data_IF_545897713580
#
_entry.id   IF_545897713580
#
_cell.length_a   1.000
_cell.length_b   1.000
_cell.length_c   1.000
_cell.angle_alpha   90.00
_cell.angle_beta   90.00
_cell.angle_gamma   90.00
#
_symmetry.space_group_name_H-M   'P 1'
#
loop_
_entity.id
_entity.type
_entity.pdbx_description
1 polymer ?
#
# COMPACT_ATOMS: atom_id res chain seq x y z
N UNK A 1 -6.38 -4.73 17.03
CA UNK A 1 -5.32 -3.87 15.66
C UNK A 1 -4.65 -5.01 15.29
N UNK A 2 -4.83 -5.68 14.16
CA UNK A 2 -4.50 -7.00 13.30
C UNK A 2 -3.43 -7.65 13.99
N UNK A 3 -2.88 -7.80 15.12
CA UNK A 3 -2.14 -9.42 16.01
C UNK A 3 -3.31 -10.25 16.37
N UNK A 4 -4.86 -9.65 16.54
CA UNK A 4 -5.54 -10.74 16.72
C UNK A 4 -6.35 -11.28 15.63
N UNK A 5 -6.08 -10.83 14.42
CA UNK A 5 -6.24 -11.05 12.67
C UNK A 5 -5.67 -12.02 12.01
N UNK A 6 -4.18 -11.59 12.56
CA UNK A 6 -3.17 -12.01 11.81
C UNK A 6 -2.82 -13.90 12.21
N UNK A 7 -3.00 -14.79 11.30
CA UNK A 7 -2.39 -15.94 11.12
C UNK A 7 -1.14 -16.32 10.37
N UNK A 8 -0.49 -15.38 9.80
CA UNK A 8 0.98 -15.71 9.49
C UNK A 8 1.56 -14.48 10.19
N UNK A 9 3.20 -14.59 11.11
CA UNK A 9 4.07 -13.37 11.37
C UNK A 9 4.37 -12.84 9.78
N UNK A 10 4.32 -12.82 8.94
CA UNK A 10 4.49 -11.57 7.35
C UNK A 10 3.35 -10.79 7.68
N UNK A 11 2.46 -10.62 7.73
CA UNK A 11 1.14 -10.30 8.06
C UNK A 11 1.13 -8.83 9.06
N UNK A 12 1.84 -8.88 9.91
CA UNK A 12 2.56 -8.03 10.65
C UNK A 12 3.60 -7.20 10.15
N UNK A 13 4.19 -7.04 9.03
CA UNK A 13 5.36 -6.35 8.38
C UNK A 13 4.57 -6.14 7.15
N UNK A 14 4.15 -4.52 7.27
CA UNK A 14 3.67 -4.04 6.57
C UNK A 14 4.34 -2.69 6.33
N UNK A 15 4.50 -1.49 5.55
CA UNK A 15 5.11 0.01 5.45
C UNK A 15 3.75 0.58 5.97
N UNK A 16 4.52 1.66 6.52
CA UNK A 16 3.62 2.77 7.19
C UNK A 16 4.44 3.82 6.71
N UNK A 17 3.15 4.55 6.40
CA UNK A 17 3.43 5.93 5.36
C UNK A 17 2.39 7.09 6.29
N UNK A 18 3.33 7.99 6.76
CA UNK A 18 2.53 9.33 7.44
C UNK A 18 2.37 10.12 6.36
N UNK A 19 1.31 11.06 6.36
CA UNK A 19 1.33 12.25 5.19
C UNK A 19 0.17 13.09 6.06
N UNK A 20 0.10 14.11 5.39
CA UNK A 20 -0.50 15.70 5.81
C UNK A 20 -1.04 15.94 4.13
N UNK A 21 -2.62 15.28 4.50
CA UNK A 21 -3.34 15.01 3.36
C UNK A 21 -3.56 16.89 2.78
N UNK A 22 -3.90 18.15 3.50
CA UNK A 22 -3.85 19.34 3.77
C UNK A 22 -2.73 19.89 2.39
N UNK A 23 -1.46 19.69 2.72
CA UNK A 23 0.18 20.09 2.56
C UNK A 23 0.16 19.01 1.23
N UNK A 24 -0.04 17.97 0.63
CA UNK A 24 -0.34 17.07 -0.27
C UNK A 24 1.19 16.24 -0.07
N UNK A 25 1.91 16.22 1.49
CA UNK A 25 3.17 15.56 2.11
C UNK A 25 3.04 14.13 2.58
N UNK A 26 4.08 13.56 2.06
CA UNK A 26 4.32 11.98 2.64
C UNK A 26 5.25 11.60 3.15
N UNK A 27 5.54 10.14 3.54
CA UNK A 27 6.96 10.00 4.15
C UNK A 27 7.00 8.47 5.39
N UNK A 28 8.19 8.44 5.36
CA UNK A 28 8.00 7.14 6.26
C UNK A 28 8.42 7.92 7.93
N UNK A 29 8.44 8.76 8.33
CA UNK A 29 8.92 9.11 9.55
C UNK A 29 7.97 10.29 9.52
N UNK A 30 7.42 10.52 10.82
CA UNK A 30 6.21 12.01 10.81
C UNK A 30 6.77 13.21 10.97
N UNK A 31 8.55 13.61 11.12
CA UNK A 31 9.48 14.32 10.86
C UNK A 31 10.07 14.58 10.12
N UNK A 32 9.91 13.75 9.10
CA UNK A 32 10.76 13.70 7.89
C UNK A 32 9.63 12.87 7.11
N UNK A 33 8.88 13.69 6.24
CA UNK A 33 7.98 14.31 5.03
C UNK A 33 8.49 14.92 4.20
N UNK A 34 8.52 14.17 3.17
CA UNK A 34 8.60 14.60 1.61
C UNK A 34 7.62 15.85 0.97
N UNK A 35 8.38 16.84 -0.06
CA UNK A 35 7.16 18.13 -0.04
C UNK A 35 5.98 17.41 -1.16
N UNK A 36 6.23 16.25 -1.22
CA UNK A 36 4.94 15.17 -1.88
C UNK A 36 4.73 14.49 -1.51
N UNK A 37 3.71 13.59 -2.01
CA UNK A 37 3.18 12.04 -2.25
C UNK A 37 3.72 11.14 -2.94
N UNK A 38 4.71 11.47 -3.63
CA UNK A 38 5.60 10.28 -4.56
C UNK A 38 6.08 9.15 -3.18
N UNK A 39 6.26 9.44 -2.08
CA UNK A 39 6.12 8.39 -1.00
C UNK A 39 5.68 7.25 -0.62
N UNK A 40 4.06 7.73 -1.12
CA UNK A 40 2.82 6.84 -0.68
C UNK A 40 2.85 6.29 -2.41
N UNK A 41 2.81 6.59 -3.23
CA UNK A 41 2.82 6.09 -4.49
C UNK A 41 3.87 4.93 -4.76
N UNK A 42 4.79 5.05 -4.31
CA UNK A 42 5.97 4.61 -4.47
C UNK A 42 5.78 2.98 -3.75
N UNK A 43 5.38 3.37 -2.23
CA UNK A 43 5.13 2.19 -1.33
C UNK A 43 3.90 1.48 -1.74
N UNK A 44 2.87 1.93 -2.39
CA UNK A 44 1.84 1.17 -3.40
C UNK A 44 2.14 0.28 -4.37
N UNK A 45 2.76 0.20 -5.18
CA UNK A 45 3.53 0.25 -6.52
C UNK A 45 4.45 -0.91 -6.10
N UNK A 46 5.06 -0.88 -4.98
CA UNK A 46 6.74 -1.80 -4.33
C UNK A 46 5.28 -2.86 -3.77
N UNK A 47 4.37 -2.66 -2.68
CA UNK A 47 4.18 -3.63 -1.93
C UNK A 47 3.09 -4.35 -2.40
N UNK A 48 1.92 -3.72 -3.18
CA UNK A 48 0.76 -3.80 -4.02
C UNK A 48 0.45 -4.68 -5.01
N UNK A 49 0.37 -6.53 -4.81
CA UNK A 49 1.05 -7.07 -5.90
C UNK A 49 -0.03 -7.08 -6.99
N UNK A 50 0.12 -7.33 -8.32
CA UNK A 50 -0.91 -7.04 -9.62
C UNK A 50 -1.75 -7.84 -9.13
N UNK A 51 -3.41 -7.82 -10.22
CA UNK A 51 -4.52 -8.31 -10.02
C UNK A 51 -3.73 -9.49 -11.04
N UNK A 52 -4.29 -10.81 -10.28
CA UNK A 52 -3.87 -11.88 -10.69
C UNK A 52 -5.45 -12.19 -11.72
N UNK A 53 -4.87 -12.45 -12.84
CA UNK A 53 -5.99 -12.51 -14.16
C UNK A 53 -5.38 -13.34 -15.09
N UNK A 54 -5.92 -14.10 -15.91
CA UNK A 54 -5.66 -14.71 -17.42
C UNK A 54 -5.81 -13.68 -18.88
N UNK A 55 -4.47 -13.61 -18.72
CA UNK A 55 -4.63 -12.59 -19.63
C UNK A 55 -5.16 -13.42 -21.39
N UNK A 56 -4.87 -14.27 -21.43
CA UNK A 56 -5.15 -15.03 -22.51
C UNK A 56 -6.92 -15.61 -22.85
N UNK A 57 -7.45 -15.65 -21.32
CA UNK A 57 -8.85 -16.35 -21.26
C UNK A 57 -10.07 -15.23 -21.83
N UNK A 58 -11.38 -15.96 -22.08
CA UNK A 58 -12.58 -14.94 -21.80
C UNK A 58 -12.87 -14.08 -21.14
N UNK A 59 -13.25 -12.86 -21.68
CA UNK A 59 -13.57 -11.65 -20.39
C UNK A 59 -14.57 -12.60 -19.33
N UNK A 60 -13.65 -12.16 -18.31
CA UNK A 60 -14.34 -12.65 -16.93
C UNK A 60 -14.91 -11.24 -16.26
N UNK A 61 -15.98 -10.99 -15.82
CA UNK A 61 -16.16 -10.06 -14.60
C UNK A 61 -17.28 -10.65 -13.73
N UNK A 62 -16.83 -10.69 -12.37
CA UNK A 62 -17.96 -10.77 -10.77
C UNK A 62 -18.52 -10.02 -10.69
N UNK A 63 -20.11 -9.76 -10.79
CA UNK A 63 -20.99 -8.22 -10.21
C UNK A 63 -21.64 -8.69 -9.25
#
# INVERSE_FOLDING_TARGET
>A
LFLELATEDAQLSYPVIYAIAREGRAGHAPDDLAPDLIPLFRAIIEHVPPPVANMEGPVQVLV
#
